data_IF_498702734735
#
_entry.id   IF_498702734735
#
_cell.length_a   1.000
_cell.length_b   1.000
_cell.length_c   1.000
_cell.angle_alpha   90.00
_cell.angle_beta   90.00
_cell.angle_gamma   90.00
#
_symmetry.space_group_name_H-M   'P 1'
#
loop_
_entity.id
_entity.type
_entity.pdbx_description
1 polymer ?
#
# COMPACT_ATOMS: atom_id res chain seq x y z
N UNK A 1 18.16 20.05 0.48
CA UNK A 1 17.16 20.30 0.72
C UNK A 1 16.36 19.43 1.54
N UNK A 2 16.18 19.71 2.93
CA UNK A 2 15.74 18.82 4.00
C UNK A 2 14.43 19.37 4.28
N UNK A 3 13.25 18.39 5.00
CA UNK A 3 11.82 18.65 5.56
C UNK A 3 12.46 17.70 7.03
N UNK A 4 11.32 18.55 7.63
CA UNK A 4 10.54 17.72 8.88
C UNK A 4 9.64 17.34 8.44
N UNK A 5 9.15 16.03 8.56
CA UNK A 5 7.74 15.21 8.32
C UNK A 5 7.80 14.09 9.68
N UNK A 6 6.23 14.34 9.74
CA UNK A 6 5.63 13.04 10.67
C UNK A 6 5.74 12.16 10.29
N UNK A 7 6.29 10.81 10.28
CA UNK A 7 6.10 9.52 10.35
C UNK A 7 5.83 8.62 11.53
N UNK A 8 4.87 7.75 11.52
CA UNK A 8 3.89 6.85 12.33
C UNK A 8 3.92 7.48 13.87
N UNK A 9 3.49 8.81 13.90
CA UNK A 9 3.87 9.65 14.84
C UNK A 9 4.86 10.24 15.58
N UNK A 10 5.92 9.78 14.98
CA UNK A 10 7.24 10.98 15.17
C UNK A 10 7.62 11.79 13.87
N UNK A 11 8.18 12.99 14.83
CA UNK A 11 9.25 13.94 13.34
C UNK A 11 10.21 13.50 13.21
N UNK A 12 10.79 13.19 11.73
CA UNK A 12 12.57 12.75 11.30
C UNK A 12 12.83 14.28 10.34
N UNK A 13 13.75 14.47 10.35
CA UNK A 13 14.47 15.08 9.67
C UNK A 13 14.61 14.22 8.44
N UNK A 14 14.27 14.74 7.18
CA UNK A 14 14.95 13.39 6.61
C UNK A 14 14.97 14.62 4.68
N UNK A 15 16.32 14.02 4.18
CA UNK A 15 16.82 14.34 3.21
C UNK A 15 16.62 13.45 2.11
N UNK A 16 16.27 14.12 0.68
CA UNK A 16 16.54 12.94 -0.57
C UNK A 16 17.81 12.26 -0.64
N UNK A 17 17.10 10.50 -1.17
CA UNK A 17 18.18 9.79 -0.98
C UNK A 17 19.03 9.22 0.27
N UNK A 18 18.34 9.14 1.87
CA UNK A 18 18.34 9.00 2.47
C UNK A 18 17.75 7.97 3.15
N UNK A 19 18.01 7.06 3.99
CA UNK A 19 17.68 5.67 4.16
C UNK A 19 17.65 6.26 6.27
N UNK A 20 15.91 6.01 6.27
CA UNK A 20 15.81 6.00 7.57
C UNK A 20 15.19 4.63 8.62
N UNK A 21 15.40 4.70 9.51
CA UNK A 21 14.36 3.50 10.10
C UNK A 21 13.53 4.33 10.87
N UNK A 22 11.91 4.10 10.37
CA UNK A 22 10.58 4.62 11.50
C UNK A 22 9.80 3.44 12.24
N UNK A 23 8.74 3.20 12.99
CA UNK A 23 8.24 2.87 13.42
C UNK A 23 7.03 1.65 12.36
N UNK A 24 7.20 0.38 12.63
CA UNK A 24 6.57 -0.17 11.48
C UNK A 24 5.17 0.16 11.14
N UNK A 25 5.20 0.51 9.40
CA UNK A 25 4.41 0.92 8.86
C UNK A 25 3.67 -0.51 8.22
N UNK A 26 2.30 0.04 7.96
CA UNK A 26 1.01 -1.24 7.04
C UNK A 26 1.51 -1.31 5.53
N UNK A 27 2.26 -1.08 5.30
CA UNK A 27 2.88 -1.14 4.03
C UNK A 27 3.61 -2.46 3.16
N UNK A 28 3.53 -2.73 2.19
CA UNK A 28 4.90 -3.86 1.97
C UNK A 28 6.03 -3.31 1.44
N UNK A 29 6.97 -4.71 1.27
CA UNK A 29 8.60 -4.30 0.69
C UNK A 29 8.08 -3.43 -0.34
N UNK A 30 8.88 -3.11 -1.23
CA UNK A 30 8.77 -2.31 -2.41
C UNK A 30 8.04 -1.38 -2.61
N UNK A 31 7.03 -1.15 -1.83
CA UNK A 31 5.77 -0.48 -2.08
C UNK A 31 5.94 1.25 -1.59
N UNK A 32 5.29 2.32 -2.55
CA UNK A 32 5.86 3.65 -2.34
C UNK A 32 4.82 4.57 -1.29
N UNK A 33 5.52 4.94 -0.41
CA UNK A 33 4.34 5.44 0.94
C UNK A 33 4.52 7.30 1.00
N UNK A 34 3.40 8.15 0.72
CA UNK A 34 3.27 9.34 0.76
C UNK A 34 3.28 9.66 2.03
N UNK A 35 3.84 11.30 2.80
CA UNK A 35 3.76 11.35 3.77
C UNK A 35 3.82 13.27 3.68
N UNK A 36 1.96 13.60 4.39
CA UNK A 36 1.70 14.74 3.85
C UNK A 36 1.91 15.78 4.84
N UNK A 37 2.20 15.26 5.81
CA UNK A 37 2.30 16.17 7.48
C UNK A 37 3.58 16.37 7.49
N UNK A 38 4.22 17.66 6.57
CA UNK A 38 5.45 17.72 6.84
C UNK A 38 5.42 19.62 7.39
N UNK A 39 6.36 19.61 8.35
CA UNK A 39 6.31 20.86 9.32
C UNK A 39 7.49 21.79 8.71
N UNK A 40 8.32 21.37 7.97
CA UNK A 40 9.35 22.39 7.79
C UNK A 40 9.55 21.92 6.55
N UNK A 41 10.08 22.78 5.48
CA UNK A 41 10.63 22.33 4.26
C UNK A 41 12.05 23.27 4.35
N UNK A 42 13.20 23.06 3.95
CA UNK A 42 14.14 24.08 4.04
C UNK A 42 15.12 23.35 2.16
N UNK A 43 15.29 24.46 1.67
CA UNK A 43 15.75 24.61 0.19
C UNK A 43 16.75 25.33 0.06
N UNK A 44 18.41 25.24 0.48
CA UNK A 44 19.16 26.20 0.59
C UNK A 44 18.48 26.92 1.74
N UNK A 45 18.72 28.46 0.81
CA UNK A 45 18.03 29.71 1.65
C UNK A 45 16.63 30.02 2.17
N UNK A 46 16.00 29.16 1.51
CA UNK A 46 14.59 29.15 1.18
C UNK A 46 13.97 28.06 2.63
N UNK A 47 13.79 28.34 3.83
CA UNK A 47 13.45 28.67 4.53
C UNK A 47 11.51 28.40 4.67
N UNK A 48 10.52 26.86 4.74
CA UNK A 48 9.40 27.26 4.51
C UNK A 48 8.75 26.55 5.99
N UNK A 49 7.83 27.10 6.86
CA UNK A 49 7.65 26.73 8.28
C UNK A 49 5.95 26.52 8.15
N UNK A 50 5.41 25.61 8.22
CA UNK A 50 4.20 25.25 8.37
C UNK A 50 3.65 25.50 9.55
N UNK A 51 2.15 26.10 10.14
CA UNK A 51 1.52 26.33 10.93
C UNK A 51 -0.20 25.38 10.60
N UNK A 52 0.05 24.52 11.23
CA UNK A 52 0.62 23.18 11.61
C UNK A 52 1.73 22.05 10.55
N UNK A 53 1.15 22.33 9.21
CA UNK A 53 1.85 21.98 8.41
C UNK A 53 1.91 22.72 7.06
N UNK A 54 3.27 22.57 6.51
CA UNK A 54 3.65 23.19 4.98
C UNK A 54 2.25 22.36 4.08
N UNK A 55 1.39 23.93 3.17
CA UNK A 55 0.53 23.30 2.34
C UNK A 55 1.15 22.75 0.96
N UNK A 56 0.35 22.05 0.38
CA UNK A 56 0.97 21.39 -0.56
C UNK A 56 2.43 20.64 -0.87
N UNK A 57 2.86 20.72 0.65
CA UNK A 57 4.19 19.55 0.83
C UNK A 57 4.28 17.89 0.98
N UNK A 58 4.90 17.46 0.55
CA UNK A 58 4.83 16.12 0.41
C UNK A 58 6.17 15.29 0.64
N UNK A 59 6.61 14.41 0.96
CA UNK A 59 7.42 13.34 1.31
C UNK A 59 7.35 12.27 0.35
N UNK A 60 8.22 11.74 -0.56
CA UNK A 60 7.68 10.15 -0.80
C UNK A 60 8.63 9.63 -0.58
N UNK A 61 8.54 8.06 -0.04
CA UNK A 61 9.63 6.94 0.56
C UNK A 61 9.01 5.74 0.00
N UNK A 62 10.33 5.03 -0.31
CA UNK A 62 10.00 3.71 -0.71
C UNK A 62 10.59 2.68 0.58
N UNK A 63 9.69 1.80 1.10
CA UNK A 63 9.64 0.74 1.67
C UNK A 63 10.87 -0.15 1.85
N UNK A 64 11.88 -0.30 1.45
CA UNK A 64 13.21 -1.34 1.82
C UNK A 64 12.58 -2.65 2.17
N UNK A 65 12.47 -2.58 3.73
CA UNK A 65 12.37 -4.00 4.67
C UNK A 65 12.14 -3.25 5.81
N UNK A 66 11.09 -4.46 6.25
CA UNK A 66 11.07 -4.51 8.04
C UNK A 66 11.37 -5.71 8.50
N UNK A 67 11.72 -4.57 9.60
CA UNK A 67 13.11 -5.38 10.72
C UNK A 67 12.72 -5.51 11.93
N UNK A 68 13.54 -5.81 13.12
CA UNK A 68 13.30 -5.46 14.22
C UNK A 68 14.44 -5.01 14.38
N UNK A 69 14.48 -3.83 16.02
CA UNK A 69 15.55 -3.44 16.33
C UNK A 69 16.14 -4.38 17.48
N UNK A 70 17.71 -4.30 18.20
CA UNK A 70 18.19 -5.16 18.93
C UNK A 70 17.56 -5.25 20.32
N UNK A 71 17.54 -6.43 20.68
CA UNK A 71 16.63 -6.52 21.99
C UNK A 71 16.94 -5.97 23.10
N UNK A 72 16.42 -4.92 23.60
CA UNK A 72 16.76 -4.02 24.80
C UNK A 72 16.36 -4.67 26.24
N UNK A 73 16.99 -5.10 27.05
CA UNK A 73 16.58 -5.71 28.58
C UNK A 73 16.15 -4.96 29.31
N UNK A 74 15.09 -4.46 29.56
CA UNK A 74 14.73 -3.86 30.95
C UNK A 74 14.63 -4.71 32.24
N UNK A 75 15.64 -4.33 33.03
CA UNK A 75 16.30 -4.86 34.23
C UNK A 75 15.54 -4.05 35.64
N UNK A 76 14.49 -4.74 36.15
CA UNK A 76 14.30 -4.11 37.51
C UNK A 76 14.95 -4.84 38.92
N UNK A 77 15.13 -4.05 39.79
CA UNK A 77 15.45 -4.60 40.63
C UNK A 77 15.28 -4.13 41.80
N UNK A 78 15.17 -4.37 43.30
CA UNK A 78 14.85 -3.91 44.62
C UNK A 78 16.48 -4.71 45.73
N UNK A 79 17.12 -3.46 46.13
CA UNK A 79 17.87 -3.93 47.00
C UNK A 79 17.30 -4.27 48.15
N UNK A 80 17.79 -5.83 48.51
CA UNK A 80 17.51 -6.15 49.77
C UNK A 80 16.04 -6.84 49.83
N UNK A 81 15.06 -6.88 48.53
CA UNK A 81 13.21 -7.24 48.99
C UNK A 81 13.44 -8.17 48.06
N UNK A 82 14.34 -8.89 47.47
CA UNK A 82 13.97 -10.30 46.20
C UNK A 82 13.28 -10.01 45.44
N UNK A 83 13.12 -8.57 44.66
CA UNK A 83 12.59 -8.32 43.61
C UNK A 83 13.15 -8.21 42.66
N UNK A 84 13.26 -8.83 41.07
CA UNK A 84 14.21 -9.10 40.95
C UNK A 84 13.22 -9.05 39.24
N UNK A 85 12.90 -8.74 38.17
CA UNK A 85 12.53 -8.72 36.90
C UNK A 85 13.36 -8.34 35.79
N UNK A 86 13.09 -9.30 34.85
CA UNK A 86 14.24 -9.15 33.62
C UNK A 86 13.39 -9.20 32.20
N UNK A 87 12.87 -8.36 31.58
CA UNK A 87 12.01 -8.58 30.39
C UNK A 87 13.49 -8.20 29.25
N UNK A 88 12.83 -8.36 27.95
CA UNK A 88 13.83 -8.15 26.39
C UNK A 88 12.12 -7.44 26.13
N UNK A 89 12.71 -6.20 25.22
CA UNK A 89 12.01 -5.77 24.34
C UNK A 89 12.34 -5.44 23.07
N UNK A 90 12.08 -5.40 21.83
CA UNK A 90 12.39 -5.77 20.75
C UNK A 90 11.44 -4.72 19.60
N UNK A 91 11.68 -3.44 19.11
CA UNK A 91 10.75 -2.96 18.28
C UNK A 91 10.71 -3.25 17.56
N UNK A 92 9.52 -3.28 16.35
CA UNK A 92 9.62 -3.16 15.19
C UNK A 92 9.39 -2.00 13.97
N UNK A 93 10.64 -2.13 13.34
CA UNK A 93 10.57 -0.63 12.73
C UNK A 93 10.57 -1.53 11.11
N UNK A 94 10.89 -0.28 9.93
CA UNK A 94 10.78 0.04 8.95
C UNK A 94 11.78 0.36 8.00
N UNK A 95 12.51 0.29 7.23
CA UNK A 95 13.43 0.71 6.71
C UNK A 95 13.19 1.40 5.50
N UNK A 96 13.06 2.91 5.18
CA UNK A 96 12.67 3.71 3.99
C UNK A 96 13.60 4.31 3.51
N UNK A 97 13.28 3.86 2.09
CA UNK A 97 13.94 5.45 1.23
C UNK A 97 13.59 6.29 0.89
N UNK A 98 14.07 7.76 1.25
CA UNK A 98 13.24 9.03 0.55
C UNK A 98 13.70 9.22 -0.48
N UNK A 99 12.58 9.02 -1.43
CA UNK A 99 13.08 9.04 -3.04
C UNK A 99 12.73 10.59 -3.60
N UNK A 100 12.08 11.19 -2.81
CA UNK A 100 11.99 12.73 -3.33
C UNK A 100 11.38 13.71 -1.82
N UNK A 101 11.40 14.72 -1.97
CA UNK A 101 11.10 16.01 -0.70
C UNK A 101 10.83 17.09 -1.60
N UNK A 102 10.01 17.60 -1.41
CA UNK A 102 9.14 18.93 -2.07
C UNK A 102 7.80 19.31 -2.25
N UNK A 103 7.37 20.50 -2.51
CA UNK A 103 5.72 20.91 -2.82
C UNK A 103 5.81 19.95 -3.90
N UNK A 104 4.95 19.15 -4.10
CA UNK A 104 4.33 18.47 -4.81
C UNK A 104 2.94 19.00 -4.89
N UNK A 105 2.62 18.45 -6.49
CA UNK A 105 1.05 19.11 -6.77
C UNK A 105 0.31 17.92 -6.36
N UNK A 106 -0.19 17.57 -5.00
CA UNK A 106 -1.22 16.32 -4.83
C UNK A 106 -1.49 15.73 -5.92
N UNK A 107 -0.80 14.81 -6.38
CA UNK A 107 -1.58 13.72 -7.15
C UNK A 107 -2.00 12.88 -6.07
N UNK A 108 -3.32 12.55 -6.10
CA UNK A 108 -3.75 11.62 -5.22
C UNK A 108 -3.61 10.41 -5.47
N UNK A 109 -2.60 9.63 -4.83
CA UNK A 109 -2.70 8.43 -4.67
C UNK A 109 -3.75 8.35 -4.03
N UNK A 110 -4.96 7.56 -4.64
CA UNK A 110 -6.17 6.85 -4.44
C UNK A 110 -5.50 5.85 -3.04
N UNK A 111 -5.70 6.03 -1.86
CA UNK A 111 -6.06 5.40 -0.70
C UNK A 111 -6.73 4.30 -1.04
N UNK A 112 -6.03 3.41 -1.27
CA UNK A 112 -7.37 1.46 -0.94
C UNK A 112 -7.99 2.17 0.31
N UNK A 113 -8.69 3.12 1.07
CA UNK A 113 -9.16 3.04 1.59
C UNK A 113 -10.48 1.57 1.90
N UNK A 114 -10.02 0.86 2.16
CA UNK A 114 -11.16 -0.29 2.58
C UNK A 114 -11.66 -0.32 4.06
N UNK A 115 -12.30 -0.13 4.44
CA UNK A 115 -13.47 0.59 5.46
C UNK A 115 -14.73 -0.36 5.15
N UNK A 116 -14.41 -1.42 6.32
CA UNK A 116 -15.58 -2.69 6.39
C UNK A 116 -17.10 -2.28 6.21
N UNK A 117 -17.73 -3.32 5.75
CA UNK A 117 -19.26 -3.01 5.56
C UNK A 117 -19.80 -2.95 6.85
N UNK A 118 -21.21 -2.14 6.77
CA UNK A 118 -22.04 -3.44 6.69
C UNK A 118 -24.20 -3.12 5.39
N UNK A 119 -23.91 -4.70 5.39
CA UNK A 119 -25.24 -5.10 4.73
C UNK A 119 -26.43 -3.96 4.81
N UNK A 120 -27.12 -4.16 3.83
CA UNK A 120 -28.41 -3.86 3.41
C UNK A 120 -29.07 -3.82 1.90
N UNK A 121 -29.68 -4.72 2.04
CA UNK A 121 -30.54 -5.42 0.51
C UNK A 121 -31.23 -4.66 -0.12
N UNK A 122 -30.96 -3.85 -1.30
CA UNK A 122 -32.70 -3.37 -1.96
C UNK A 122 -31.90 -3.37 -3.36
N UNK A 123 -32.88 -4.30 -4.05
CA UNK A 123 -33.23 -4.37 -5.29
C UNK A 123 -34.01 -3.70 -6.26
N UNK A 124 -33.26 -3.73 -7.52
CA UNK A 124 -33.89 -2.41 -8.58
C UNK A 124 -32.59 -3.08 -10.04
N UNK A 125 -33.48 -3.40 -10.90
CA UNK A 125 -33.53 -3.37 -12.19
C UNK A 125 -33.19 -2.89 -12.90
N UNK A 126 -32.39 -3.68 -14.16
CA UNK A 126 -32.25 -2.94 -15.67
C UNK A 126 -31.53 -1.46 -16.24
N UNK A 127 -30.87 -2.04 -16.74
CA UNK A 127 -30.65 -1.41 -18.40
C UNK A 127 -28.62 -1.44 -18.61
N UNK A 128 -28.92 -1.86 -20.34
CA UNK A 128 -27.94 -2.46 -20.62
C UNK A 128 -26.70 -1.52 -20.91
N UNK A 129 -25.18 -1.72 -20.67
CA UNK A 129 -24.07 -1.27 -21.24
C UNK A 129 -23.59 -1.97 -22.13
N UNK A 130 -22.56 -0.96 -22.92
CA UNK A 130 -22.43 -1.67 -24.15
C UNK A 130 -20.97 -2.53 -24.13
N UNK A 131 -21.03 -3.67 -24.55
CA UNK A 131 -19.75 -4.59 -24.77
C UNK A 131 -18.19 -4.08 -25.34
N UNK A 132 -17.51 -4.08 -24.30
CA UNK A 132 -16.14 -3.48 -24.93
C UNK A 132 -15.23 -4.57 -25.92
N UNK A 133 -14.86 -4.22 -27.06
CA UNK A 133 -14.29 -5.00 -27.86
C UNK A 133 -13.55 -5.89 -27.69
N UNK A 134 -13.59 -6.89 -27.96
CA UNK A 134 -12.84 -8.30 -27.40
C UNK A 134 -11.93 -8.64 -28.57
N UNK A 135 -10.71 -7.47 -28.84
CA UNK A 135 -9.96 -7.78 -29.87
C UNK A 135 -8.57 -8.17 -29.33
N UNK A 136 -8.07 -9.26 -28.94
CA UNK A 136 -6.39 -9.78 -28.71
C UNK A 136 -6.38 -10.27 -27.14
N UNK A 137 -6.99 -11.21 -26.89
CA UNK A 137 -6.85 -11.74 -25.98
C UNK A 137 -6.45 -13.06 -26.09
N UNK A 138 -4.98 -13.58 -26.00
CA UNK A 138 -4.62 -14.93 -25.74
C UNK A 138 -5.21 -15.69 -24.81
N UNK A 139 -6.10 -16.67 -25.26
CA UNK A 139 -7.10 -17.13 -24.19
C UNK A 139 -5.72 -18.60 -23.92
N UNK A 140 -5.17 -18.85 -24.20
CA UNK A 140 -4.09 -20.33 -23.65
C UNK A 140 -3.19 -19.74 -22.67
N UNK A 141 -3.21 -18.36 -22.18
CA UNK A 141 -2.54 -18.22 -20.83
C UNK A 141 -3.21 -18.16 -19.82
N UNK A 142 -4.66 -17.91 -20.05
CA UNK A 142 -5.41 -17.50 -18.96
C UNK A 142 -5.88 -19.29 -18.27
N UNK A 143 -6.47 -19.01 -16.78
CA UNK A 143 -6.53 -20.23 -15.84
C UNK A 143 -8.17 -20.67 -16.86
N UNK A 144 -8.80 -21.74 -15.93
CA UNK A 144 -9.73 -22.50 -15.80
C UNK A 144 -10.52 -21.43 -15.65
N UNK A 145 -10.53 -21.17 -14.59
CA UNK A 145 -11.85 -20.39 -13.90
C UNK A 145 -11.92 -19.34 -14.33
N UNK A 146 -10.97 -18.33 -15.28
CA UNK A 146 -11.25 -17.02 -16.34
C UNK A 146 -11.51 -17.66 -17.46
N UNK A 147 -11.32 -18.34 -17.74
CA UNK A 147 -11.82 -18.58 -19.31
C UNK A 147 -13.62 -19.39 -19.22
N UNK A 148 -13.78 -19.76 -17.69
CA UNK A 148 -14.84 -19.99 -17.53
C UNK A 148 -16.04 -18.81 -17.59
N UNK A 149 -15.62 -17.49 -16.83
CA UNK A 149 -16.55 -16.61 -16.63
C UNK A 149 -16.32 -15.90 -18.07
N UNK A 150 -15.25 -16.00 -18.72
CA UNK A 150 -15.66 -15.39 -20.44
C UNK A 150 -16.31 -15.81 -21.18
N UNK A 151 -16.47 -17.22 -20.94
CA UNK A 151 -17.35 -18.09 -21.58
C UNK A 151 -18.33 -18.09 -21.13
N UNK A 152 -18.96 -17.34 -20.32
CA UNK A 152 -20.44 -17.33 -18.98
C UNK A 152 -20.50 -15.88 -20.10
N UNK A 153 -19.67 -15.12 -20.19
CA UNK A 153 -19.97 -13.60 -20.42
C UNK A 153 -20.57 -13.54 -22.00
N UNK A 154 -19.57 -14.67 -22.65
CA UNK A 154 -20.02 -15.01 -24.12
C UNK A 154 -20.91 -15.50 -24.30
N UNK A 155 -22.11 -15.81 -23.51
CA UNK A 155 -23.71 -16.67 -23.29
C UNK A 155 -23.04 -18.52 -23.74
N UNK A 156 -22.18 -18.78 -23.58
CA UNK A 156 -21.82 -20.17 -24.02
C UNK A 156 -22.21 -21.18 -23.38
N UNK A 157 -23.40 -22.26 -23.50
CA UNK A 157 -24.12 -22.97 -22.83
C UNK A 157 -23.05 -24.45 -22.55
N UNK A 158 -23.30 -25.53 -21.27
CA UNK A 158 -22.58 -26.41 -20.87
C UNK A 158 -21.05 -26.17 -20.31
N UNK A 159 -21.11 -25.15 -20.16
CA UNK A 159 -19.24 -24.66 -19.40
C UNK A 159 -19.20 -25.49 -18.35
N UNK A 160 -19.92 -25.60 -17.42
CA UNK A 160 -18.94 -26.39 -16.34
C UNK A 160 -18.80 -28.00 -16.22
N UNK A 161 -18.53 -28.72 -17.80
CA UNK A 161 -18.31 -29.90 -17.86
C UNK A 161 -17.15 -29.82 -19.05
N UNK A 162 -16.82 -28.44 -19.77
CA UNK A 162 -15.86 -28.35 -20.91
C UNK A 162 -14.43 -28.14 -20.22
N UNK A 163 -13.51 -29.11 -20.62
CA UNK A 163 -11.85 -28.48 -20.35
C UNK A 163 -11.68 -27.48 -20.74
N UNK A 164 -10.24 -27.47 -20.49
CA UNK A 164 -9.40 -26.28 -20.58
C UNK A 164 -9.59 -26.20 -22.23
N UNK A 165 -9.31 -26.71 -23.32
CA UNK A 165 -8.85 -26.66 -24.35
C UNK A 165 -10.10 -26.53 -25.19
N UNK A 166 -11.47 -27.33 -24.41
CA UNK A 166 -12.70 -27.05 -25.11
C UNK A 166 -13.20 -25.58 -24.90
N UNK A 167 -13.36 -24.89 -24.04
CA UNK A 167 -13.43 -23.51 -23.36
C UNK A 167 -12.99 -22.47 -24.61
N UNK A 168 -11.28 -22.73 -24.79
CA UNK A 168 -10.81 -21.82 -25.35
C UNK A 168 -11.27 -21.97 -26.76
N UNK A 169 -11.26 -23.16 -27.58
CA UNK A 169 -12.10 -23.35 -28.63
C UNK A 169 -13.43 -22.28 -29.03
N UNK A 170 -14.10 -22.82 -27.99
CA UNK A 170 -15.50 -22.34 -27.98
C UNK A 170 -15.60 -20.68 -27.51
N UNK A 171 -14.45 -19.87 -27.14
CA UNK A 171 -14.09 -18.85 -27.02
C UNK A 171 -13.88 -18.09 -28.61
N UNK A 172 -12.57 -19.20 -28.92
CA UNK A 172 -12.50 -19.02 -30.52
C UNK A 172 -13.12 -18.52 -31.40
N UNK A 173 -14.03 -19.27 -31.30
CA UNK A 173 -15.53 -20.24 -32.20
C UNK A 173 -16.38 -18.91 -32.23
N UNK A 174 -16.34 -18.31 -31.38
CA UNK A 174 -17.26 -17.30 -31.16
C UNK A 174 -16.95 -15.75 -30.80
N UNK A 175 -15.22 -15.54 -31.43
CA UNK A 175 -14.93 -14.59 -31.67
C UNK A 175 -15.32 -14.11 -33.28
#
# INVERSE_FOLDING_TARGET
>A
MFAIVEIAGQQFNVAKDQKVFVHRLDAKTGDKVSFDQVFMLADGNKVSVGAPAVVNASVEAKVIRHLKDNKVIVFKKKRRKGYRVKNGHRQSLTEILIESVGMGTAKKAAAAEKAAAPKAVEKKEAAPKPVPDVKALNFSSKTVAELKELAKEAGIAGISAMKKADLVAALEANK
#
